data_IF_398045309000
#
_entry.id   IF_398045309000
#
_cell.length_a   1.000
_cell.length_b   1.000
_cell.length_c   1.000
_cell.angle_alpha   90.00
_cell.angle_beta   90.00
_cell.angle_gamma   90.00
#
_symmetry.space_group_name_H-M   'P 1'
#
loop_
_entity.id
_entity.type
_entity.pdbx_description
1 polymer ?
#
# COMPACT_ATOMS: atom_id res chain seq x y z
N UNK A 1 28.58 -1.66 2.36
CA UNK A 1 27.49 -1.11 1.57
C UNK A 1 26.60 -2.64 1.58
N UNK A 2 27.04 -3.79 0.96
CA UNK A 2 26.10 -4.83 1.12
C UNK A 2 25.41 -5.72 2.13
N UNK A 3 25.99 -5.31 3.10
CA UNK A 3 25.00 -5.88 4.20
C UNK A 3 24.05 -4.97 4.72
N UNK A 4 23.85 -4.23 4.39
CA UNK A 4 22.81 -2.66 4.79
C UNK A 4 21.38 -3.17 4.26
N UNK A 5 21.54 -3.86 2.65
CA UNK A 5 20.35 -4.35 2.38
C UNK A 5 20.20 -5.28 2.38
N UNK A 6 20.91 -6.34 2.93
CA UNK A 6 20.02 -7.54 3.56
C UNK A 6 19.97 -7.03 4.89
N UNK A 7 19.65 -6.25 5.69
CA UNK A 7 18.89 -5.94 6.94
C UNK A 7 17.31 -5.37 6.53
N UNK A 8 17.53 -4.53 5.94
CA UNK A 8 16.03 -3.86 5.58
C UNK A 8 15.41 -4.75 5.01
N UNK A 9 15.68 -6.05 4.28
CA UNK A 9 14.99 -6.58 3.69
C UNK A 9 14.40 -7.92 4.85
N UNK A 10 15.17 -8.29 5.42
CA UNK A 10 14.96 -8.86 6.94
C UNK A 10 14.18 -8.45 7.34
N UNK A 11 13.84 -6.98 7.76
CA UNK A 11 12.61 -6.76 8.59
C UNK A 11 11.75 -6.36 7.93
N UNK A 12 11.46 -6.59 6.91
CA UNK A 12 10.24 -6.40 6.05
C UNK A 12 9.61 -7.71 6.19
N UNK A 13 10.33 -8.71 5.63
CA UNK A 13 10.41 -10.13 6.05
C UNK A 13 9.46 -10.82 7.41
N UNK A 14 10.06 -10.25 8.55
CA UNK A 14 9.65 -10.92 9.80
C UNK A 14 8.69 -10.88 10.35
N UNK A 15 7.87 -9.02 9.90
CA UNK A 15 6.42 -8.72 10.56
C UNK A 15 5.20 -9.18 9.68
N UNK A 16 5.87 -10.38 8.87
CA UNK A 16 4.37 -11.34 8.73
C UNK A 16 4.45 -13.04 9.34
N UNK A 17 5.31 -13.26 10.37
CA UNK A 17 4.75 -14.36 11.19
C UNK A 17 5.02 -14.14 12.61
N UNK A 18 4.19 -13.50 13.33
CA UNK A 18 3.58 -13.64 14.44
C UNK A 18 2.33 -13.24 14.55
N UNK A 19 1.48 -13.71 13.80
CA UNK A 19 -0.13 -13.46 14.36
C UNK A 19 -0.65 -15.10 13.83
N UNK A 20 -0.91 -15.93 14.86
CA UNK A 20 -1.76 -17.17 14.57
C UNK A 20 -0.68 -18.26 15.14
N UNK A 21 -0.73 -18.68 16.38
CA UNK A 21 -1.34 -19.52 17.29
C UNK A 21 -2.36 -19.51 18.60
N UNK A 22 -3.48 -19.07 18.71
CA UNK A 22 -4.01 -19.63 19.65
C UNK A 22 -3.72 -20.70 21.10
N UNK A 23 -3.91 -20.05 22.13
CA UNK A 23 -3.63 -20.76 23.03
C UNK A 23 -5.21 -21.81 22.98
N UNK A 24 -5.09 -22.81 23.53
CA UNK A 24 -6.00 -23.73 24.16
C UNK A 24 -5.67 -25.29 24.64
N UNK A 25 -5.84 -24.95 25.84
CA UNK A 25 -6.07 -25.99 26.88
C UNK A 25 -4.62 -27.26 27.68
N UNK A 26 -5.21 -27.31 28.64
CA UNK A 26 -4.44 -28.24 29.15
C UNK A 26 -4.26 -29.74 29.07
N UNK A 27 -3.03 -30.45 29.36
CA UNK A 27 -3.01 -31.69 29.50
C UNK A 27 -4.29 -32.76 29.99
N UNK A 28 -4.26 -33.65 29.35
CA UNK A 28 -5.17 -34.73 30.16
C UNK A 28 -4.21 -35.60 30.80
N UNK A 29 -4.57 -36.41 31.52
CA UNK A 29 -5.04 -38.12 31.25
C UNK A 29 -5.96 -38.96 31.93
N UNK A 30 -6.51 -39.66 31.32
CA UNK A 30 -7.12 -41.04 31.44
C UNK A 30 -7.91 -41.96 32.77
N UNK A 31 -8.86 -42.04 32.55
CA UNK A 31 -9.40 -43.59 32.62
C UNK A 31 -10.82 -43.92 33.07
N UNK A 32 -11.13 -44.94 32.50
CA UNK A 32 -12.26 -45.68 33.36
C UNK A 32 -13.77 -45.09 33.75
N UNK A 33 -15.15 -46.26 33.62
CA UNK A 33 -15.39 -47.19 32.91
C UNK A 33 -17.03 -47.16 32.63
N UNK A 34 -17.43 -48.05 32.10
CA UNK A 34 -19.25 -48.54 31.52
C UNK A 34 -19.50 -48.51 33.02
N UNK A 35 -21.35 -48.58 33.40
CA UNK A 35 -22.18 -48.94 32.44
C UNK A 35 -23.70 -48.00 32.80
N UNK A 36 -24.54 -48.72 31.67
CA UNK A 36 -26.08 -48.84 32.17
C UNK A 36 -26.63 -48.24 32.03
N UNK A 37 -27.47 -47.95 30.94
CA UNK A 37 -29.26 -47.62 31.30
C UNK A 37 -29.65 -46.33 30.93
N UNK A 38 -30.96 -45.93 30.17
CA UNK A 38 -32.28 -46.29 29.63
C UNK A 38 -33.28 -45.41 28.90
N UNK A 39 -33.67 -45.64 28.05
CA UNK A 39 -35.13 -44.67 27.71
C UNK A 39 -35.04 -44.07 26.66
N UNK A 40 -35.59 -44.50 25.69
CA UNK A 40 -36.60 -44.24 24.72
C UNK A 40 -37.09 -43.16 24.58
N UNK A 41 -37.38 -42.60 23.51
CA UNK A 41 -37.88 -43.42 22.12
C UNK A 41 -38.28 -42.67 20.89
N UNK A 42 -38.04 -42.63 19.44
CA UNK A 42 -38.71 -42.42 18.63
C UNK A 42 -39.16 -40.92 18.06
N UNK A 43 -39.65 -40.27 16.99
CA UNK A 43 -39.11 -41.35 15.89
C UNK A 43 -39.07 -39.99 14.41
N UNK A 44 -38.51 -40.24 13.73
CA UNK A 44 -38.99 -39.75 12.14
C UNK A 44 -39.40 -40.29 11.06
N UNK A 45 -39.92 -40.30 9.97
CA UNK A 45 -40.27 -38.98 9.29
C UNK A 45 -42.05 -39.07 8.51
N UNK A 46 -42.31 -38.75 7.35
CA UNK A 46 -42.22 -39.04 6.38
C UNK A 46 -41.62 -37.80 5.32
N UNK A 47 -41.60 -37.99 3.93
CA UNK A 47 -41.19 -37.66 2.74
C UNK A 47 -42.97 -36.72 2.25
N UNK A 48 -42.94 -35.87 1.38
CA UNK A 48 -42.62 -36.19 -0.58
C UNK A 48 -43.36 -34.82 -1.01
N UNK A 49 -42.70 -34.09 -2.24
CA UNK A 49 -43.54 -33.74 -3.18
C UNK A 49 -43.20 -32.40 -3.52
N UNK A 50 -42.60 -31.52 -4.61
CA UNK A 50 -43.18 -30.89 -6.18
C UNK A 50 -42.51 -29.05 -6.07
N UNK A 51 -41.11 -29.23 -7.29
CA UNK A 51 -41.04 -28.18 -7.77
C UNK A 51 -42.48 -27.24 -8.10
N UNK A 52 -42.17 -25.61 -8.19
CA UNK A 52 -41.82 -25.49 -9.72
C UNK A 52 -40.69 -24.04 -9.68
N UNK A 53 -40.12 -24.05 -10.90
CA UNK A 53 -39.34 -22.72 -11.15
C UNK A 53 -39.46 -21.59 -10.93
N UNK A 54 -39.01 -20.79 -11.14
CA UNK A 54 -38.76 -19.45 -10.95
C UNK A 54 -37.65 -19.02 -11.75
N UNK A 55 -37.45 -18.48 -13.08
CA UNK A 55 -36.37 -18.08 -13.56
C UNK A 55 -36.93 -16.24 -13.69
N UNK A 56 -36.12 -15.88 -13.80
CA UNK A 56 -35.82 -14.55 -14.56
C UNK A 56 -36.09 -13.44 -13.16
N UNK A 57 -35.31 -12.07 -12.76
CA UNK A 57 -34.36 -11.73 -13.53
C UNK A 57 -33.23 -10.96 -12.62
N UNK A 58 -31.66 -11.97 -13.07
CA UNK A 58 -30.30 -11.52 -12.32
C UNK A 58 -29.83 -10.17 -13.62
N UNK A 59 -30.73 -9.27 -13.46
CA UNK A 59 -29.67 -8.38 -13.97
C UNK A 59 -27.82 -8.32 -13.38
N UNK A 60 -27.42 -7.98 -14.87
CA UNK A 60 -25.91 -7.80 -15.17
C UNK A 60 -25.60 -6.73 -14.03
N UNK A 61 -24.80 -7.80 -12.83
CA UNK A 61 -23.94 -6.97 -12.19
C UNK A 61 -23.10 -5.79 -12.98
N UNK A 62 -23.40 -4.89 -13.36
CA UNK A 62 -22.42 -3.84 -13.52
C UNK A 62 -20.87 -4.05 -12.79
N UNK A 63 -20.46 -4.86 -13.54
CA UNK A 63 -18.72 -4.86 -13.53
C UNK A 63 -18.47 -2.92 -13.53
N UNK A 64 -18.49 -2.60 -12.09
CA UNK A 64 -17.61 -1.17 -12.26
C UNK A 64 -16.39 -1.30 -12.73
N UNK A 65 -16.18 -1.12 -14.29
CA UNK A 65 -15.24 -0.65 -14.78
C UNK A 65 -15.08 0.37 -14.19
N UNK A 66 -14.37 0.70 -13.21
CA UNK A 66 -13.11 1.46 -13.18
C UNK A 66 -12.60 2.00 -14.39
N UNK A 67 -12.49 3.12 -14.26
CA UNK A 67 -11.81 3.22 -16.06
C UNK A 67 -10.59 2.81 -15.81
N UNK A 68 -9.99 2.13 -16.96
CA UNK A 68 -8.22 1.90 -16.20
C UNK A 68 -7.51 3.54 -16.32
N UNK A 69 -7.61 3.81 -15.47
CA UNK A 69 -6.32 5.69 -15.00
C UNK A 69 -5.19 5.55 -16.43
N UNK A 70 -4.91 6.91 -16.12
CA UNK A 70 -4.20 7.47 -17.61
C UNK A 70 -2.88 6.64 -16.41
N UNK A 71 -2.07 5.91 -17.75
CA UNK A 71 -0.64 5.51 -17.22
C UNK A 71 0.35 6.02 -16.70
N UNK A 72 0.76 6.56 -15.63
CA UNK A 72 1.17 7.97 -14.70
C UNK A 72 3.11 7.16 -14.67
N UNK A 73 3.98 7.64 -15.78
CA UNK A 73 5.58 7.25 -15.22
C UNK A 73 5.71 8.26 -14.19
N UNK A 74 6.60 7.93 -12.80
CA UNK A 74 6.72 8.66 -12.04
C UNK A 74 8.02 9.99 -12.45
N UNK A 75 8.48 9.62 -13.34
CA UNK A 75 9.14 10.87 -14.21
C UNK A 75 8.15 12.13 -14.41
N UNK A 76 6.82 11.57 -14.60
CA UNK A 76 6.11 12.63 -15.60
C UNK A 76 5.64 13.63 -13.98
N UNK A 77 5.62 12.85 -12.68
CA UNK A 77 5.12 13.33 -11.30
C UNK A 77 6.54 14.41 -11.08
N UNK A 78 8.01 14.50 -11.00
CA UNK A 78 9.06 15.04 -11.25
C UNK A 78 10.10 14.60 -12.12
N UNK A 79 10.41 15.87 -13.03
CA UNK A 79 11.45 14.82 -13.99
C UNK A 79 12.97 15.54 -13.16
N UNK A 80 13.79 14.73 -13.76
CA UNK A 80 14.75 15.00 -13.18
C UNK A 80 15.52 16.44 -13.44
N UNK A 81 15.16 17.50 -14.10
CA UNK A 81 15.20 18.58 -13.88
C UNK A 81 14.55 19.74 -13.10
N UNK A 82 13.58 18.87 -12.34
CA UNK A 82 12.77 19.42 -11.17
C UNK A 82 13.56 19.11 -9.97
N UNK A 83 13.94 18.03 -10.37
CA UNK A 83 14.54 17.20 -8.98
C UNK A 83 15.69 18.18 -8.31
N UNK A 84 16.72 18.17 -9.36
CA UNK A 84 17.64 19.51 -8.60
C UNK A 84 17.80 20.92 -7.76
N UNK A 85 16.41 21.65 -8.51
CA UNK A 85 16.40 22.87 -7.14
C UNK A 85 15.55 22.27 -6.52
N UNK A 86 15.03 21.19 -6.27
CA UNK A 86 14.23 20.47 -4.79
C UNK A 86 15.72 20.42 -4.14
N UNK A 87 16.19 19.54 -3.91
CA UNK A 87 17.81 19.15 -3.94
C UNK A 87 18.78 20.42 -3.50
N UNK A 88 18.63 20.88 -4.38
CA UNK A 88 19.95 22.68 -4.32
C UNK A 88 20.61 21.62 -4.60
N UNK A 89 20.93 20.65 -5.66
CA UNK A 89 22.12 20.16 -6.03
C UNK A 89 21.80 19.21 -7.62
N UNK A 90 23.24 18.56 -8.20
CA UNK A 90 23.01 18.24 -9.35
C UNK A 90 22.92 16.80 -9.17
N UNK A 91 21.76 16.02 -9.75
CA UNK A 91 21.65 14.30 -9.52
C UNK A 91 21.95 13.79 -10.58
N UNK A 92 21.99 12.40 -10.34
CA UNK A 92 22.34 11.63 -12.01
C UNK A 92 20.85 11.30 -12.26
N UNK A 93 21.14 10.58 -13.83
CA UNK A 93 19.96 9.83 -13.72
C UNK A 93 18.95 9.03 -13.52
N UNK A 94 17.78 8.97 -13.51
CA UNK A 94 16.61 8.72 -12.25
C UNK A 94 16.90 6.87 -12.76
N UNK A 95 17.34 6.30 -11.41
CA UNK A 95 17.30 5.11 -11.29
C UNK A 95 15.61 4.12 -11.65
N UNK A 96 15.16 3.32 -12.48
CA UNK A 96 13.59 2.96 -12.15
C UNK A 96 13.63 1.70 -11.62
N UNK A 97 12.97 1.31 -10.95
CA UNK A 97 12.67 0.38 -10.15
C UNK A 97 10.67 0.11 -10.24
N UNK A 98 9.99 -1.05 -9.93
CA UNK A 98 8.80 -1.51 -10.03
C UNK A 98 8.28 -2.55 -9.04
N UNK A 99 7.76 -2.27 -8.39
CA UNK A 99 6.96 -3.38 -7.47
C UNK A 99 5.45 -4.06 -8.04
N UNK A 100 5.69 -5.19 -8.83
CA UNK A 100 4.47 -5.68 -9.31
C UNK A 100 3.32 -6.11 -8.85
N UNK A 101 4.19 -6.89 -7.38
CA UNK A 101 2.69 -7.20 -6.52
C UNK A 101 1.58 -5.83 -5.93
N UNK A 102 2.27 -4.88 -5.76
CA UNK A 102 1.56 -3.41 -5.51
C UNK A 102 1.28 -2.44 -6.64
N UNK A 103 1.71 -3.20 -7.45
CA UNK A 103 1.20 -1.63 -8.73
C UNK A 103 2.24 -0.88 -8.36
N UNK A 104 3.23 -0.74 -8.02
CA UNK A 104 3.88 0.68 -8.09
C UNK A 104 5.53 0.59 -8.64
N UNK A 105 5.57 1.82 -9.57
CA UNK A 105 6.68 2.35 -10.28
C UNK A 105 7.37 3.26 -9.51
N UNK A 106 8.38 3.29 -9.37
CA UNK A 106 9.49 4.06 -8.99
C UNK A 106 10.50 4.63 -9.35
N UNK A 107 10.87 5.97 -9.36
CA UNK A 107 12.03 6.55 -10.16
C UNK A 107 12.74 7.19 -8.97
N UNK A 108 14.24 6.79 -9.11
CA UNK A 108 15.12 7.55 -7.94
C UNK A 108 16.00 8.40 -8.60
N UNK A 109 16.36 9.53 -7.70
CA UNK A 109 17.86 10.32 -8.25
C UNK A 109 18.27 10.39 -6.92
N UNK A 110 19.66 10.04 -7.67
CA UNK A 110 20.48 10.23 -6.40
C UNK A 110 21.43 11.35 -6.92
N UNK A 111 22.00 12.24 -5.72
CA UNK A 111 22.64 13.46 -5.75
C UNK A 111 24.17 12.40 -6.78
N UNK A 112 24.54 13.79 -7.85
CA UNK A 112 25.89 13.49 -8.64
C UNK A 112 26.87 13.44 -7.32
N UNK A 113 27.15 14.57 -6.59
CA UNK A 113 28.29 14.47 -5.96
C UNK A 113 27.83 13.34 -4.87
N UNK A 114 29.02 12.32 -5.04
CA UNK A 114 29.11 10.96 -3.84
C UNK A 114 29.61 11.33 -2.80
N UNK A 115 29.90 12.14 -2.51
CA UNK A 115 30.14 12.42 -0.95
C UNK A 115 28.33 13.18 -0.33
N UNK A 116 27.52 13.41 -1.00
CA UNK A 116 26.37 13.83 -0.92
C UNK A 116 25.27 12.65 -0.24
N UNK A 117 24.68 13.02 0.85
CA UNK A 117 23.35 12.31 1.03
C UNK A 117 21.84 12.09 0.75
N UNK A 118 21.97 13.16 -0.23
CA UNK A 118 20.73 13.69 -0.79
C UNK A 118 20.31 12.66 -2.19
N UNK A 119 19.12 12.50 -2.05
CA UNK A 119 18.35 11.75 -2.72
C UNK A 119 17.18 12.19 -2.94
N UNK A 120 16.47 12.06 -3.85
CA UNK A 120 14.42 12.21 -3.86
C UNK A 120 14.07 10.67 -4.62
N UNK A 121 13.32 10.26 -3.77
CA UNK A 121 12.41 9.33 -5.04
C UNK A 121 10.92 9.75 -4.88
N UNK A 122 10.21 9.75 -6.15
CA UNK A 122 8.96 9.24 -6.70
C UNK A 122 8.60 8.23 -6.85
N UNK A 123 7.29 7.40 -6.10
CA UNK A 123 6.78 6.33 -6.69
C UNK A 123 5.05 6.68 -6.56
N UNK A 124 4.61 6.25 -7.76
CA UNK A 124 3.16 5.57 -7.72
C UNK A 124 2.80 4.43 -8.16
N UNK A 125 1.61 4.19 -7.40
CA UNK A 125 0.91 2.51 -7.27
C UNK A 125 -0.40 3.13 -8.39
N UNK A 126 -0.91 2.24 -9.16
CA UNK A 126 -1.69 2.14 -10.21
C UNK A 126 -2.37 1.28 -10.45
N UNK A 127 -3.97 1.29 -10.37
CA UNK A 127 -4.52 0.02 -10.75
C UNK A 127 -4.31 -0.82 -11.59
N UNK A 128 -3.99 -0.19 -13.19
CA UNK A 128 -3.41 -1.00 -13.92
C UNK A 128 -2.30 -2.15 -13.74
N UNK A 129 -1.51 -1.61 -12.87
CA UNK A 129 -0.33 -2.93 -12.66
C UNK A 129 -0.23 -3.80 -10.96
N UNK A 130 -1.91 -3.75 -10.59
CA UNK A 130 -2.29 -4.36 -9.81
C UNK A 130 -3.11 -5.68 -10.15
N UNK A 131 -2.30 -6.74 -9.33
CA UNK A 131 -2.90 -7.98 -10.37
C UNK A 131 -3.60 -8.54 -9.31
N UNK A 132 -3.75 -8.41 -8.22
CA UNK A 132 -5.14 -8.76 -7.25
C UNK A 132 -5.97 -7.92 -7.39
N UNK A 133 -6.99 -8.70 -7.22
CA UNK A 133 -8.75 -8.56 -7.81
C UNK A 133 -9.00 -7.34 -6.40
N UNK A 134 -8.37 -8.03 -5.14
CA UNK A 134 -8.91 -7.44 -3.41
C UNK A 134 -7.59 -5.91 -3.34
N UNK A 135 -7.22 -5.85 -4.09
CA UNK A 135 -5.99 -4.67 -3.62
C UNK A 135 -6.09 -3.32 -4.88
N UNK A 136 -6.68 -2.07 -4.37
CA UNK A 136 -6.26 -1.19 -4.98
C UNK A 136 -4.93 0.06 -4.41
N UNK A 137 -5.41 1.52 -4.97
CA UNK A 137 -4.27 2.00 -4.40
C UNK A 137 -4.42 2.61 -3.47
N UNK A 138 -5.81 3.32 -2.92
CA UNK A 138 -6.62 3.10 -2.05
C UNK A 138 -6.47 2.08 -0.93
N UNK A 139 -7.31 0.87 -0.66
CA UNK A 139 -6.39 -0.12 -0.02
C UNK A 139 -5.51 -0.31 0.69
N UNK A 140 -4.08 -0.11 -0.17
CA UNK A 140 -2.58 -0.10 0.21
C UNK A 140 -2.45 1.14 0.71
N UNK A 141 -2.86 2.39 0.23
CA UNK A 141 -2.61 3.63 1.13
C UNK A 141 -3.04 3.11 2.83
N UNK A 142 -4.73 2.93 2.61
CA UNK A 142 -4.97 3.09 3.57
C UNK A 142 -4.27 1.85 5.04
N UNK A 143 -3.88 0.59 4.33
CA UNK A 143 -3.08 -0.45 5.26
C UNK A 143 -1.80 0.35 5.36
N UNK A 144 -1.25 0.63 4.63
CA UNK A 144 0.11 1.67 5.04
C UNK A 144 -0.10 2.80 5.90
N UNK A 145 -0.94 3.55 6.05
CA UNK A 145 -1.09 4.77 6.97
C UNK A 145 -1.59 4.10 8.18
N UNK A 146 -2.20 2.70 8.26
CA UNK A 146 -2.18 2.08 9.97
C UNK A 146 -1.25 1.71 10.11
N UNK A 147 -0.35 0.77 9.32
CA UNK A 147 0.58 0.67 9.79
C UNK A 147 1.81 1.20 10.38
N UNK A 148 1.74 2.27 9.79
CA UNK A 148 3.01 3.62 10.26
C UNK A 148 1.78 4.77 11.15
N UNK A 149 0.86 4.50 11.82
CA UNK A 149 -0.07 5.61 12.57
C UNK A 149 0.49 5.68 13.76
N UNK A 150 1.66 5.39 14.17
CA UNK A 150 2.43 5.70 15.41
C UNK A 150 3.61 7.25 15.30
N UNK A 151 4.00 7.48 13.99
CA UNK A 151 4.77 8.00 14.16
C UNK A 151 4.46 9.69 12.99
N UNK A 152 4.22 10.53 14.51
CA UNK A 152 4.53 11.80 13.97
C UNK A 152 3.29 13.06 13.87
N UNK A 153 3.27 14.38 14.02
CA UNK A 153 2.69 15.50 14.26
C UNK A 153 1.58 15.46 12.67
N UNK A 154 0.66 15.49 12.72
CA UNK A 154 -0.39 15.51 11.24
C UNK A 154 0.00 17.20 11.18
N UNK A 155 1.16 17.91 10.29
CA UNK A 155 1.19 19.56 9.94
C UNK A 155 0.51 19.30 8.54
N UNK A 156 -0.14 20.56 8.26
CA UNK A 156 -0.63 20.83 6.99
C UNK A 156 0.28 21.09 5.97
N UNK A 157 0.09 20.32 4.52
CA UNK A 157 1.01 20.47 3.52
C UNK A 157 0.15 20.92 2.39
N UNK A 158 0.71 22.31 2.10
CA UNK A 158 -0.02 22.79 1.07
C UNK A 158 0.08 22.40 -0.40
N UNK A 159 -1.05 22.07 -1.01
CA UNK A 159 -0.63 21.75 -2.29
C UNK A 159 -1.14 20.35 -3.13
N UNK A 160 -1.22 19.14 -1.73
CA UNK A 160 -1.01 18.16 -2.19
C UNK A 160 -2.52 17.80 -1.81
N UNK A 161 -3.38 18.59 -1.04
CA UNK A 161 -5.20 17.67 -0.77
C UNK A 161 -5.10 17.47 0.45
N UNK A 162 -6.42 16.44 0.81
CA UNK A 162 -6.64 16.40 1.99
C UNK A 162 -5.93 14.82 2.90
N UNK A 163 -5.77 14.26 2.31
CA UNK A 163 -5.38 12.49 1.65
C UNK A 163 -3.73 12.29 1.86
N UNK A 164 -3.03 12.65 2.64
CA UNK A 164 -1.67 12.36 3.46
C UNK A 164 -1.59 11.92 4.46
N UNK A 165 0.06 11.55 4.72
CA UNK A 165 0.50 11.34 5.97
C UNK A 165 1.84 11.62 5.71
N UNK A 166 2.64 11.96 6.69
CA UNK A 166 3.49 11.43 6.68
C UNK A 166 4.27 10.00 7.45
N UNK A 167 5.10 9.12 7.01
CA UNK A 167 5.46 8.06 7.48
C UNK A 167 6.51 7.66 6.88
N UNK A 168 7.79 6.33 7.39
CA UNK A 168 8.82 5.83 6.67
C UNK A 168 8.37 5.37 5.13
N UNK A 169 8.76 5.78 4.35
CA UNK A 169 10.17 6.45 3.96
C UNK A 169 9.96 8.25 3.92
N UNK A 170 8.77 8.75 3.96
CA UNK A 170 8.31 9.95 3.46
C UNK A 170 7.18 10.51 3.70
N UNK A 171 6.63 11.25 2.86
CA UNK A 171 5.05 12.10 2.46
C UNK A 171 4.63 10.65 1.28
N UNK A 172 3.20 10.32 1.76
CA UNK A 172 2.40 9.77 1.23
C UNK A 172 1.30 10.18 1.56
N UNK A 173 0.79 10.13 -0.32
CA UNK A 173 -0.64 10.94 -0.62
C UNK A 173 -1.69 10.18 -1.55
N UNK A 174 -3.07 9.99 -1.08
CA UNK A 174 -3.77 9.58 -1.83
C UNK A 174 -4.24 10.69 -2.95
N UNK A 175 -4.71 10.60 -4.04
CA UNK A 175 -5.18 11.56 -4.90
C UNK A 175 -5.66 10.92 -6.07
N UNK A 176 -7.16 11.28 -7.04
CA UNK A 176 -7.87 10.81 -7.46
C UNK A 176 -7.53 9.37 -8.25
N UNK A 177 -7.56 8.32 -7.34
CA UNK A 177 -7.10 6.80 -7.38
C UNK A 177 -5.74 6.97 -7.09
N UNK A 178 -4.51 7.25 -7.54
CA UNK A 178 -3.21 6.84 -7.73
C UNK A 178 -2.57 7.56 -6.00
N UNK A 179 -1.68 6.49 -5.39
CA UNK A 179 -1.42 6.77 -4.52
C UNK A 179 0.07 7.24 -4.68
N UNK A 180 0.69 7.91 -4.33
CA UNK A 180 1.89 8.38 -4.24
C UNK A 180 2.90 8.39 -3.29
N UNK A 181 4.28 7.58 -3.39
CA UNK A 181 5.03 8.32 -2.07
C UNK A 181 6.42 8.97 -2.61
N UNK A 182 6.64 10.12 -1.70
CA UNK A 182 7.83 10.58 -1.53
C UNK A 182 9.11 10.77 -1.05
N UNK A 183 9.94 10.03 -1.29
CA UNK A 183 11.12 10.23 -0.02
C UNK A 183 11.96 10.60 -0.60
N UNK A 184 12.65 11.31 0.60
CA UNK A 184 13.77 12.43 0.51
C UNK A 184 14.77 11.93 1.55
N UNK A 185 16.08 12.16 1.32
CA UNK A 185 17.32 12.04 2.61
C UNK A 185 18.50 13.32 2.09
N UNK A 186 18.69 13.73 3.23
CA UNK A 186 19.96 14.93 3.62
C UNK A 186 19.98 14.81 4.88
N UNK A 187 21.15 14.91 5.22
CA UNK A 187 21.90 15.38 6.26
C UNK A 187 21.65 16.04 7.24
N UNK A 188 20.54 16.82 6.68
CA UNK A 188 19.87 17.99 7.79
C UNK A 188 18.05 17.72 7.14
N UNK A 189 17.99 17.21 8.69
CA UNK A 189 15.91 16.49 8.94
C UNK A 189 15.22 18.18 8.39
N UNK A 190 15.50 19.48 8.56
CA UNK A 190 14.58 20.14 8.04
C UNK A 190 14.46 20.77 6.84
N UNK A 191 15.70 20.33 6.11
CA UNK A 191 15.94 20.26 4.53
C UNK A 191 15.06 19.15 3.83
N UNK A 192 15.06 17.89 4.80
CA UNK A 192 14.71 16.96 4.29
C UNK A 192 12.97 16.64 3.80
N UNK A 193 12.33 17.48 5.19
CA UNK A 193 11.36 18.22 5.41
C UNK A 193 10.34 19.28 4.33
N UNK A 194 11.41 20.23 4.15
CA UNK A 194 11.04 20.99 2.34
C UNK A 194 10.65 20.46 1.73
N UNK A 195 12.16 19.68 1.45
CA UNK A 195 12.13 18.82 0.06
C UNK A 195 10.49 18.05 -0.16
N UNK A 196 10.31 17.08 0.72
CA UNK A 196 8.93 16.76 0.84
C UNK A 196 7.79 17.23 0.47
N UNK A 197 7.84 18.57 1.11
CA UNK A 197 6.68 19.32 1.04
C UNK A 197 6.22 19.81 -0.56
N UNK A 198 7.50 20.31 -1.05
CA UNK A 198 7.58 20.80 -1.81
C UNK A 198 7.53 19.89 -3.09
N UNK A 199 8.17 18.96 -3.35
CA UNK A 199 8.36 17.49 -3.80
C UNK A 199 6.55 17.24 -3.92
N UNK A 200 5.90 16.74 -2.55
CA UNK A 200 4.54 16.11 -3.12
C UNK A 200 3.91 17.13 -3.67
N UNK A 201 4.01 18.65 -3.60
CA UNK A 201 2.79 19.45 -4.14
C UNK A 201 3.32 19.74 -5.42
N UNK A 202 4.27 19.77 -6.27
CA UNK A 202 4.69 19.74 -7.81
C UNK A 202 4.21 18.24 -8.07
N UNK A 203 4.21 17.19 -7.39
CA UNK A 203 4.02 15.94 -7.45
C UNK A 203 2.08 15.64 -8.24
N UNK A 204 1.48 16.89 -7.26
CA UNK A 204 0.30 16.49 -7.37
C UNK A 204 0.09 17.71 -8.45
N UNK A 205 0.75 18.91 -8.37
CA UNK A 205 0.16 19.36 -9.47
C UNK A 205 0.34 19.35 -10.64
N UNK A 206 1.49 17.88 -10.92
CA UNK A 206 1.66 17.48 -12.19
C UNK A 206 1.05 16.14 -12.49
N UNK A 207 0.93 15.64 -11.39
CA UNK A 207 -0.89 14.69 -11.72
C UNK A 207 -1.99 15.12 -12.09
N UNK A 208 -1.96 16.41 -11.88
CA UNK A 208 -3.69 17.23 -11.70
C UNK A 208 -3.36 17.51 -13.74
N UNK A 209 -1.90 17.81 -13.71
CA UNK A 209 -2.07 18.28 -15.53
C UNK A 209 -2.16 16.89 -16.18
N UNK A 210 -1.28 15.72 -15.90
CA UNK A 210 -1.13 14.44 -16.88
C UNK A 210 -2.60 13.72 -17.01
N UNK A 211 -3.46 14.45 -15.84
CA UNK A 211 -5.55 13.59 -15.83
C UNK A 211 -5.84 15.14 -16.37
N UNK A 212 -5.46 16.06 -17.32
CA UNK A 212 -6.05 17.23 -17.81
C UNK A 212 -6.74 17.78 -16.65
N UNK A 213 -6.48 18.02 -15.42
CA UNK A 213 -7.62 19.26 -14.92
C UNK A 213 -6.65 20.51 -14.44
#
# INVERSE_FOLDING_TARGET
MKWFCVAIVLLLGLALCLAGCSGSGAEAPQMQEMPAAEGAAASAPPASQESPSVSQDRAPVSQDSTPAGNIIEPEQLISRQEAEPLLGEAVKEGEKKEQPVVGQKICFYDAQNEDSLSFLQISITQSAFIKSSSQTPESIYAATKEALFDAGEQRSVGGVGNEYFFGTPGLHILKDGYYLCIAAGNSDSSKVQQVLEQAGALAVANLEKALGR
#
